data_IF_716787107283
#
_entry.id   IF_716787107283
#
_cell.length_a   1.000
_cell.length_b   1.000
_cell.length_c   1.000
_cell.angle_alpha   90.00
_cell.angle_beta   90.00
_cell.angle_gamma   90.00
#
_symmetry.space_group_name_H-M   'P 1'
#
loop_
_entity.id
_entity.type
_entity.pdbx_description
1 polymer ?
#
# COMPACT_ATOMS: atom_id res chain seq x y z
N UNK A 1 -1.78 -69.41 -39.45
CA UNK A 1 -0.45 -68.60 -38.93
C UNK A 1 0.20 -69.11 -38.03
N UNK A 2 1.34 -68.87 -37.95
CA UNK A 2 2.47 -69.42 -36.86
C UNK A 2 2.06 -68.45 -35.63
N UNK A 3 2.40 -69.00 -34.21
CA UNK A 3 2.39 -68.42 -33.18
C UNK A 3 2.91 -67.44 -33.04
N UNK A 4 4.20 -67.07 -33.69
CA UNK A 4 5.46 -65.89 -33.87
C UNK A 4 4.55 -64.83 -34.84
N UNK A 5 4.16 -65.27 -35.46
CA UNK A 5 3.39 -64.25 -36.42
C UNK A 5 2.82 -63.39 -35.69
N UNK A 6 1.52 -64.09 -34.85
CA UNK A 6 0.77 -63.51 -34.13
C UNK A 6 0.94 -62.73 -32.88
N UNK A 7 2.43 -63.49 -32.49
CA UNK A 7 2.84 -62.03 -31.54
C UNK A 7 3.38 -61.06 -32.00
N UNK A 8 4.17 -60.64 -33.33
CA UNK A 8 5.20 -59.96 -33.64
C UNK A 8 3.85 -58.98 -34.51
N UNK A 9 2.24 -59.34 -34.65
CA UNK A 9 1.69 -57.89 -35.10
C UNK A 9 0.84 -57.29 -34.22
N UNK A 10 0.70 -58.21 -32.62
CA UNK A 10 0.25 -58.09 -31.42
C UNK A 10 1.08 -56.77 -30.74
N UNK A 11 2.58 -57.21 -30.41
CA UNK A 11 3.48 -56.27 -29.87
C UNK A 11 3.39 -54.87 -31.01
N UNK A 12 3.48 -54.95 -32.59
CA UNK A 12 3.26 -54.16 -33.36
C UNK A 12 2.20 -53.39 -32.95
N UNK A 13 0.71 -53.84 -32.97
CA UNK A 13 0.00 -53.10 -32.05
C UNK A 13 0.20 -52.36 -30.80
N UNK A 14 0.64 -53.40 -29.82
CA UNK A 14 1.06 -52.62 -28.85
C UNK A 14 1.68 -51.18 -28.94
N UNK A 15 2.81 -51.54 -29.09
CA UNK A 15 3.88 -50.28 -29.42
C UNK A 15 3.68 -48.96 -30.29
N UNK A 16 2.77 -49.59 -31.35
CA UNK A 16 1.62 -48.27 -31.70
C UNK A 16 0.87 -47.52 -30.71
N UNK A 17 0.08 -48.05 -30.18
CA UNK A 17 -0.92 -47.56 -29.24
C UNK A 17 0.09 -46.91 -28.01
N UNK A 18 1.03 -47.26 -27.32
CA UNK A 18 2.01 -47.04 -26.59
C UNK A 18 2.25 -45.67 -26.76
N UNK A 19 3.08 -45.42 -28.36
CA UNK A 19 3.59 -44.52 -28.80
C UNK A 19 2.36 -43.31 -29.05
N UNK A 20 1.65 -43.33 -29.57
CA UNK A 20 0.02 -42.72 -29.44
C UNK A 20 -0.28 -42.11 -27.86
N UNK A 21 -0.25 -42.53 -27.28
CA UNK A 21 -0.31 -42.45 -25.81
C UNK A 21 0.83 -41.50 -25.28
N UNK A 22 1.78 -41.62 -25.46
CA UNK A 22 3.18 -40.80 -25.24
C UNK A 22 3.21 -39.35 -25.91
N UNK A 23 2.96 -39.49 -27.17
CA UNK A 23 2.62 -38.39 -27.90
C UNK A 23 1.44 -37.30 -27.37
N UNK A 24 0.39 -37.98 -27.03
CA UNK A 24 -0.78 -37.14 -26.81
C UNK A 24 -0.57 -36.42 -25.33
N UNK A 25 0.89 -37.39 -24.48
CA UNK A 25 0.97 -37.37 -22.87
C UNK A 25 1.85 -35.84 -23.09
N UNK A 26 3.03 -36.27 -24.25
CA UNK A 26 4.13 -35.23 -24.34
C UNK A 26 3.02 -33.59 -24.78
N UNK A 27 2.46 -33.64 -26.06
CA UNK A 27 1.44 -32.21 -26.12
C UNK A 27 0.48 -31.96 -25.30
N UNK A 28 -0.03 -32.85 -24.47
CA UNK A 28 -0.83 -31.67 -23.16
C UNK A 28 0.07 -31.58 -21.84
N UNK A 29 1.17 -32.06 -21.65
CA UNK A 29 2.00 -31.60 -20.64
C UNK A 29 2.75 -30.11 -20.99
N UNK A 30 2.87 -29.65 -22.32
CA UNK A 30 2.57 -28.61 -22.41
C UNK A 30 1.69 -27.39 -22.41
N UNK A 31 0.36 -27.91 -22.41
CA UNK A 31 -0.76 -27.15 -22.63
C UNK A 31 -0.72 -26.87 -20.89
N UNK A 32 -1.14 -28.06 -20.02
CA UNK A 32 -1.06 -27.77 -18.73
C UNK A 32 -0.08 -26.52 -18.08
N UNK A 33 1.09 -26.70 -18.01
CA UNK A 33 2.31 -26.48 -17.59
C UNK A 33 1.78 -24.61 -18.07
N UNK A 34 1.30 -24.35 -19.37
CA UNK A 34 1.28 -23.03 -19.75
C UNK A 34 -0.57 -22.61 -18.63
N UNK A 35 -1.49 -23.17 -18.86
CA UNK A 35 -2.25 -23.28 -17.92
C UNK A 35 -2.16 -22.95 -16.62
N UNK A 36 -1.27 -23.38 -16.08
CA UNK A 36 -1.13 -22.87 -14.78
C UNK A 36 0.15 -21.46 -14.44
N UNK A 37 0.75 -21.70 -15.56
CA UNK A 37 1.33 -20.22 -15.89
C UNK A 37 0.38 -19.12 -15.74
N UNK A 38 -0.66 -19.35 -16.39
CA UNK A 38 -1.76 -18.03 -16.60
C UNK A 38 -2.32 -17.72 -15.93
N UNK A 39 -2.87 -19.16 -14.88
CA UNK A 39 -3.69 -18.97 -13.52
C UNK A 39 -2.91 -18.22 -12.77
N UNK A 40 -1.50 -18.30 -12.75
CA UNK A 40 -0.52 -17.64 -11.50
C UNK A 40 -0.19 -16.33 -12.06
N UNK A 41 -0.54 -15.72 -13.18
CA UNK A 41 -0.28 -14.75 -13.61
C UNK A 41 -1.35 -13.89 -13.57
N UNK A 42 -2.80 -14.39 -13.57
CA UNK A 42 -4.35 -14.10 -13.18
C UNK A 42 -4.37 -13.62 -11.68
N UNK A 43 -3.84 -14.33 -11.13
CA UNK A 43 -3.97 -13.92 -9.63
C UNK A 43 -3.27 -13.17 -9.04
N UNK A 44 -1.66 -13.08 -9.64
CA UNK A 44 -1.17 -12.29 -9.27
C UNK A 44 -1.15 -10.63 -9.94
N UNK A 45 -2.11 -10.56 -10.99
CA UNK A 45 -2.77 -9.41 -11.13
C UNK A 45 -3.92 -8.86 -10.42
N UNK A 46 -4.62 -9.86 -9.80
CA UNK A 46 -5.85 -9.28 -9.10
C UNK A 46 -4.98 -9.33 -7.88
N UNK A 47 -4.27 -9.50 -6.92
CA UNK A 47 -3.15 -9.34 -6.10
C UNK A 47 -3.10 -7.83 -6.39
N UNK A 48 -1.95 -7.50 -7.63
CA UNK A 48 -1.54 -6.16 -7.85
C UNK A 48 -2.37 -5.14 -7.72
N UNK A 49 -3.78 -5.18 -8.24
CA UNK A 49 -4.59 -4.39 -8.64
C UNK A 49 -5.34 -4.26 -7.28
N UNK A 50 -5.43 -4.64 -6.41
CA UNK A 50 -6.17 -4.98 -5.27
C UNK A 50 -5.16 -3.70 -3.90
N UNK A 51 -3.77 -4.24 -4.09
CA UNK A 51 -2.83 -3.34 -3.77
C UNK A 51 -2.65 -2.06 -4.13
N UNK A 52 -2.61 -2.31 -5.52
CA UNK A 52 -2.59 -0.45 -6.14
C UNK A 52 -3.71 0.50 -5.85
N UNK A 53 -5.25 -0.31 -5.90
CA UNK A 53 -6.29 0.39 -4.90
C UNK A 53 -6.30 0.94 -3.75
N UNK A 54 -5.56 0.20 -3.18
CA UNK A 54 -5.33 0.65 -1.35
C UNK A 54 -4.16 1.64 -1.45
N UNK A 55 -3.44 1.46 -1.96
CA UNK A 55 -2.16 2.85 -2.21
C UNK A 55 -2.78 4.03 -2.76
N UNK A 56 -3.62 3.66 -3.54
CA UNK A 56 -4.28 4.84 -4.84
C UNK A 56 -5.21 5.43 -3.53
N UNK A 57 -6.48 5.11 -2.78
CA UNK A 57 -7.09 5.25 -1.29
C UNK A 57 -6.36 6.52 -0.73
N UNK A 58 -5.12 5.84 -0.04
CA UNK A 58 -3.98 6.29 1.09
C UNK A 58 -3.66 7.53 0.22
N UNK A 59 -2.92 7.50 -0.88
CA UNK A 59 -2.60 8.89 -1.98
C UNK A 59 -3.62 9.80 -1.88
N UNK A 60 -4.79 9.64 -2.31
CA UNK A 60 -5.90 10.29 -2.68
C UNK A 60 -6.20 11.04 -1.14
N UNK A 61 -6.28 10.81 0.00
CA UNK A 61 -6.33 11.47 1.15
C UNK A 61 -5.21 12.14 1.47
N UNK A 62 -3.78 11.98 0.78
CA UNK A 62 -2.50 12.61 1.23
C UNK A 62 -2.86 13.85 0.91
N UNK A 63 -2.16 14.98 1.95
CA UNK A 63 -2.50 16.50 1.60
C UNK A 63 -1.23 16.58 0.37
N UNK A 64 -1.97 17.38 -0.57
CA UNK A 64 -1.12 17.84 -1.53
C UNK A 64 -0.11 18.45 -1.37
N UNK A 65 1.16 18.80 -1.53
CA UNK A 65 2.28 19.78 -1.15
C UNK A 65 1.87 21.17 -0.99
N UNK A 66 1.21 22.11 -1.90
CA UNK A 66 0.57 22.80 -1.76
C UNK A 66 -0.37 23.51 -0.16
N UNK A 67 -1.13 22.24 -0.19
CA UNK A 67 -2.20 21.84 1.53
C UNK A 67 -0.75 21.64 2.72
N UNK A 68 0.47 20.93 2.53
CA UNK A 68 1.45 21.01 3.12
C UNK A 68 2.23 22.53 3.67
N UNK A 69 2.09 23.52 2.20
CA UNK A 69 3.08 24.44 2.68
C UNK A 69 2.14 25.10 3.25
N UNK A 70 1.11 25.80 2.99
CA UNK A 70 0.15 26.16 3.44
C UNK A 70 -0.06 26.08 5.07
N UNK A 71 -0.41 24.78 5.56
CA UNK A 71 -0.06 24.51 7.09
C UNK A 71 1.15 25.21 7.93
N UNK A 72 2.32 25.02 7.22
CA UNK A 72 3.78 25.37 7.94
C UNK A 72 3.87 27.06 7.65
N UNK A 73 2.97 27.30 6.69
CA UNK A 73 2.61 29.24 6.86
C UNK A 73 2.07 29.44 7.77
N UNK A 74 0.94 28.90 8.15
CA UNK A 74 -0.33 28.78 9.21
C UNK A 74 0.56 28.87 10.72
N UNK A 75 1.30 27.81 10.49
CA UNK A 75 1.84 27.18 12.27
C UNK A 75 3.05 28.43 11.68
N UNK A 76 3.88 29.19 11.49
CA UNK A 76 4.96 29.59 11.57
C UNK A 76 3.82 31.26 11.94
N UNK A 77 2.35 31.70 11.46
CA UNK A 77 1.79 32.90 11.73
C UNK A 77 1.52 32.67 13.27
N UNK A 78 0.14 31.30 13.74
CA UNK A 78 0.22 30.99 14.99
C UNK A 78 1.37 31.22 15.92
N UNK A 79 2.57 30.75 15.74
CA UNK A 79 3.48 30.80 16.78
C UNK A 79 3.83 32.56 16.62
N UNK A 80 3.45 33.13 15.53
CA UNK A 80 4.12 34.75 15.66
C UNK A 80 2.69 35.29 16.44
N UNK A 81 1.23 34.89 16.63
CA UNK A 81 -0.01 35.20 17.37
C UNK A 81 0.50 35.22 18.62
N UNK A 82 0.98 33.39 19.24
CA UNK A 82 1.57 33.20 20.79
C UNK A 82 2.29 33.98 20.97
N UNK A 83 3.36 34.45 20.25
CA UNK A 83 4.13 35.36 20.97
C UNK A 83 4.02 36.78 21.46
N UNK A 84 3.02 37.01 20.54
CA UNK A 84 2.29 38.63 20.82
C UNK A 84 1.06 38.40 22.27
N UNK A 85 0.85 37.47 22.46
CA UNK A 85 -0.05 37.46 22.81
C UNK A 85 0.66 36.76 24.20
N UNK A 86 1.96 36.22 24.53
CA UNK A 86 2.51 36.22 25.94
C UNK A 86 2.78 37.44 26.23
N UNK A 87 3.84 38.42 25.49
CA UNK A 87 3.62 39.70 25.87
C UNK A 87 3.11 40.98 26.26
N UNK A 88 1.72 40.07 25.82
CA UNK A 88 0.29 40.66 26.11
C UNK A 88 0.06 41.08 27.35
N UNK A 89 0.60 39.47 27.95
CA UNK A 89 0.42 39.07 29.04
C UNK A 89 0.90 39.44 30.48
N UNK A 90 2.43 39.31 29.53
CA UNK A 90 3.29 39.75 30.95
C UNK A 90 3.07 41.58 30.64
N UNK A 91 2.29 42.35 30.15
CA UNK A 91 2.10 43.51 30.17
C UNK A 91 1.00 43.36 31.03
N UNK A 92 0.26 43.02 30.88
CA UNK A 92 -1.11 43.01 31.63
C UNK A 92 -0.55 42.71 33.05
N UNK A 93 0.33 41.65 33.57
CA UNK A 93 0.87 40.89 34.86
C UNK A 93 1.67 42.21 35.67
N UNK A 94 2.31 43.31 34.65
CA UNK A 94 3.29 44.38 35.15
C UNK A 94 2.08 45.24 34.87
N UNK A 95 0.74 45.38 34.87
CA UNK A 95 -0.09 46.41 35.18
C UNK A 95 -1.04 46.28 36.70
N UNK A 96 -1.15 44.46 36.71
CA UNK A 96 -1.88 44.46 38.14
C UNK A 96 -0.96 44.45 38.93
N UNK A 97 0.60 44.24 38.96
CA UNK A 97 0.92 44.35 39.85
C UNK A 97 1.35 45.45 40.31
N UNK A 98 2.16 46.93 39.45
CA UNK A 98 1.73 48.00 39.36
C UNK A 98 0.51 48.30 40.15
N UNK A 99 -0.42 48.35 39.86
CA UNK A 99 -1.86 48.37 40.61
C UNK A 99 -1.73 48.14 42.34
N UNK A 100 -1.45 46.44 42.57
CA UNK A 100 -1.49 46.38 43.60
C UNK A 100 -0.32 46.70 44.47
N UNK A 101 1.02 47.34 43.86
CA UNK A 101 1.94 47.83 44.76
C UNK A 101 1.10 49.35 45.34
N UNK A 102 0.42 50.13 44.14
CA UNK A 102 -0.35 51.46 44.44
C UNK A 102 -1.30 51.51 45.65
N UNK A 103 -2.04 50.40 45.87
CA UNK A 103 -3.15 49.72 47.10
C UNK A 103 -2.78 49.73 47.93
N UNK A 104 -1.41 48.58 48.06
CA UNK A 104 -0.50 48.41 48.96
C UNK A 104 -0.16 49.64 49.75
N UNK A 105 1.12 50.69 49.43
CA UNK A 105 1.53 52.13 49.61
C UNK A 105 0.36 52.51 50.54
N UNK A 106 -0.86 52.80 49.50
CA UNK A 106 -1.69 54.08 50.12
C UNK A 106 -2.75 53.75 50.87
N UNK A 107 -3.36 51.97 50.94
CA UNK A 107 -3.86 51.72 51.70
C UNK A 107 -2.75 51.51 53.22
N UNK A 108 -2.00 51.54 53.24
CA UNK A 108 -0.89 51.40 54.56
C UNK A 108 -0.91 53.01 55.23
N UNK A 109 -1.37 53.78 55.02
CA UNK A 109 -1.01 54.98 56.00
C UNK A 109 -3.06 55.11 56.09
#
# INVERSE_FOLDING_TARGET
MMPQEILLYLNLALSSLALIGHAKGYFSSGEKKLEGRVDKVEKGQVDHDRRIQSLEGEIKHMPDKDSFQKMQLDLAELKGQINSMVKSSEATERATRRVEDFLLKRGGE
#
